data_IF_769944147332
#
_entry.id   IF_769944147332
#
_cell.length_a   1.000
_cell.length_b   1.000
_cell.length_c   1.000
_cell.angle_alpha   90.00
_cell.angle_beta   90.00
_cell.angle_gamma   90.00
#
_symmetry.space_group_name_H-M   'P 1'
#
loop_
_entity.id
_entity.type
_entity.pdbx_description
1 polymer ?
#
# COMPACT_ATOMS: atom_id res chain seq x y z
N UNK A 1 3.24 -1.04 -21.05
CA UNK A 1 2.55 -2.33 -20.60
C UNK A 1 3.11 -2.34 -19.09
N UNK A 2 2.19 -2.24 -18.08
CA UNK A 2 2.43 -2.76 -16.51
C UNK A 2 1.82 -3.89 -16.17
N UNK A 3 2.99 -4.70 -16.28
CA UNK A 3 2.78 -6.45 -15.46
C UNK A 3 2.23 -6.46 -14.35
N UNK A 4 2.38 -7.62 -13.70
CA UNK A 4 2.09 -7.79 -12.22
C UNK A 4 3.25 -7.15 -11.42
N UNK A 5 2.80 -6.59 -10.13
CA UNK A 5 3.84 -5.88 -9.16
C UNK A 5 4.50 -7.28 -8.18
N UNK A 6 5.16 -7.46 -7.95
CA UNK A 6 6.38 -8.26 -7.01
C UNK A 6 5.24 -8.71 -6.10
N UNK A 7 4.54 -8.27 -5.49
CA UNK A 7 3.62 -8.66 -4.74
C UNK A 7 2.48 -9.62 -5.12
N UNK A 8 1.74 -8.92 -6.32
CA UNK A 8 0.87 -9.93 -6.75
C UNK A 8 1.32 -11.19 -7.65
N UNK A 9 2.30 -10.75 -8.34
CA UNK A 9 2.91 -11.99 -9.24
C UNK A 9 3.25 -13.22 -7.99
N UNK A 10 3.84 -12.57 -6.68
CA UNK A 10 3.73 -13.65 -5.55
C UNK A 10 2.32 -14.34 -4.79
N UNK A 11 1.19 -13.53 -4.99
CA UNK A 11 0.12 -14.05 -4.41
C UNK A 11 -0.63 -14.69 -5.33
N UNK A 12 -0.78 -14.01 -6.58
CA UNK A 12 -1.20 -15.10 -7.72
C UNK A 12 -0.42 -16.65 -7.66
N UNK A 13 0.70 -16.87 -7.51
CA UNK A 13 1.20 -18.11 -7.30
C UNK A 13 1.03 -18.69 -6.19
N UNK A 14 0.13 -18.00 -5.14
CA UNK A 14 -0.31 -19.38 -4.26
C UNK A 14 -1.90 -19.69 -4.82
N UNK A 15 -2.59 -18.51 -5.58
CA UNK A 15 -3.92 -18.99 -5.94
C UNK A 15 -3.88 -20.30 -7.26
N UNK A 16 -2.19 -20.03 -8.06
CA UNK A 16 -2.06 -20.82 -9.15
C UNK A 16 -2.01 -22.15 -8.92
N UNK A 17 -0.83 -22.41 -7.61
CA UNK A 17 -0.44 -23.48 -6.50
C UNK A 17 -1.65 -24.01 -6.28
N UNK A 18 -3.15 -23.59 -6.24
CA UNK A 18 -4.51 -24.61 -5.84
C UNK A 18 -4.91 -24.87 -6.68
N UNK A 19 -4.51 -24.95 -8.03
CA UNK A 19 -5.61 -25.04 -9.28
C UNK A 19 -5.09 -26.48 -9.71
N UNK A 20 -5.80 -27.01 -10.42
CA UNK A 20 -5.59 -28.42 -11.43
C UNK A 20 -4.56 -28.39 -12.38
N UNK A 21 -3.93 -29.43 -12.97
CA UNK A 21 -3.10 -29.46 -14.22
C UNK A 21 -3.88 -28.96 -15.12
N UNK A 22 -5.18 -30.05 -15.32
CA UNK A 22 -5.79 -28.78 -16.60
C UNK A 22 -6.52 -27.28 -16.76
N UNK A 23 -6.68 -27.31 -15.05
CA UNK A 23 -7.51 -25.52 -15.51
C UNK A 23 -6.21 -24.89 -15.49
N UNK A 24 -4.65 -25.04 -15.27
CA UNK A 24 -3.46 -24.13 -15.18
C UNK A 24 -3.43 -24.07 -16.74
N UNK A 25 -3.38 -25.50 -17.45
CA UNK A 25 -2.98 -25.34 -18.77
C UNK A 25 -4.27 -24.61 -20.46
N UNK A 26 -5.66 -24.79 -19.27
CA UNK A 26 -6.64 -24.11 -19.75
C UNK A 26 -6.54 -22.99 -19.53
N UNK A 27 -6.16 -22.14 -18.42
CA UNK A 27 -6.03 -20.48 -18.05
C UNK A 27 -4.60 -20.06 -19.26
N UNK A 28 -3.83 -20.62 -19.23
CA UNK A 28 -3.01 -20.41 -19.81
C UNK A 28 -3.17 -19.83 -21.51
N UNK A 29 -3.79 -21.10 -21.74
CA UNK A 29 -4.23 -20.95 -23.58
C UNK A 29 -4.91 -19.68 -23.50
N UNK A 30 -5.74 -19.19 -22.36
CA UNK A 30 -6.32 -18.35 -22.48
C UNK A 30 -5.81 -16.70 -22.22
N UNK A 31 -4.59 -16.68 -21.24
CA UNK A 31 -3.62 -15.26 -21.11
C UNK A 31 -2.83 -15.58 -22.38
N UNK A 32 -2.53 -16.09 -23.26
CA UNK A 32 -1.54 -16.43 -24.17
C UNK A 32 -2.26 -16.41 -25.62
N UNK A 33 -3.74 -16.50 -25.61
CA UNK A 33 -4.58 -16.28 -26.83
C UNK A 33 -3.86 -17.94 -27.70
N UNK A 34 -3.81 -19.05 -27.28
CA UNK A 34 -3.26 -20.24 -27.92
C UNK A 34 -1.85 -19.94 -28.48
N UNK A 35 -1.21 -18.55 -28.46
CA UNK A 35 0.04 -18.81 -29.05
C UNK A 35 1.44 -19.94 -27.98
N UNK A 36 1.38 -20.09 -27.27
CA UNK A 36 2.04 -20.41 -26.47
C UNK A 36 2.01 -21.24 -25.92
N UNK A 37 2.27 -22.55 -26.51
CA UNK A 37 1.75 -24.43 -26.19
C UNK A 37 3.02 -24.09 -24.59
N UNK A 38 2.01 -24.73 -23.62
CA UNK A 38 2.86 -25.29 -22.41
C UNK A 38 2.66 -26.87 -22.13
N UNK A 39 4.04 -27.42 -21.56
CA UNK A 39 3.86 -28.53 -21.29
C UNK A 39 3.85 -28.93 -19.72
N UNK A 40 4.16 -28.63 -18.91
CA UNK A 40 4.41 -28.48 -17.49
C UNK A 40 3.22 -27.45 -16.55
N UNK A 41 3.01 -27.74 -15.41
CA UNK A 41 2.20 -26.90 -14.43
C UNK A 41 3.07 -25.59 -14.08
N UNK A 42 4.40 -25.95 -13.96
CA UNK A 42 5.09 -24.37 -13.94
C UNK A 42 5.32 -24.14 -15.24
N UNK A 43 5.74 -24.34 -16.37
CA UNK A 43 6.27 -23.38 -17.27
C UNK A 43 4.42 -23.05 -17.55
N UNK A 44 3.42 -23.42 -17.29
CA UNK A 44 1.81 -22.64 -17.54
C UNK A 44 1.81 -21.61 -16.46
N UNK A 45 1.88 -22.20 -15.01
CA UNK A 45 2.37 -20.77 -13.99
C UNK A 45 3.06 -19.81 -14.86
N UNK A 46 4.59 -19.91 -15.08
CA UNK A 46 5.39 -19.09 -14.99
C UNK A 46 4.63 -18.25 -16.85
N UNK A 47 3.94 -18.56 -17.66
CA UNK A 47 3.50 -18.07 -18.67
C UNK A 47 2.21 -17.20 -18.26
N UNK A 48 1.67 -17.63 -17.20
CA UNK A 48 0.21 -17.11 -17.26
C UNK A 48 0.91 -15.82 -16.35
N UNK A 49 2.09 -15.97 -15.34
CA UNK A 49 2.05 -14.61 -14.88
C UNK A 49 2.93 -13.48 -15.51
N UNK A 50 3.72 -14.15 -16.86
CA UNK A 50 4.14 -13.05 -17.95
C UNK A 50 3.09 -12.53 -18.89
N UNK A 51 2.12 -13.24 -18.85
CA UNK A 51 0.84 -12.63 -19.76
C UNK A 51 -0.06 -11.82 -19.45
N UNK A 52 -0.15 -12.19 -18.05
CA UNK A 52 -0.92 -11.44 -17.22
C UNK A 52 -1.12 -9.77 -16.98
N UNK A 53 -2.02 -9.12 -18.05
CA UNK A 53 -2.07 -7.38 -17.45
C UNK A 53 -1.92 -7.49 -16.16
N UNK A 54 -2.80 -7.94 -15.28
CA UNK A 54 -3.37 -7.31 -13.88
C UNK A 54 -4.09 -8.65 -13.03
N UNK A 55 -3.98 -7.72 -11.82
CA UNK A 55 -3.75 -9.35 -10.85
C UNK A 55 -5.58 -9.36 -11.11
N UNK A 56 -6.45 -8.82 -11.25
CA UNK A 56 -7.87 -8.45 -11.10
C UNK A 56 -8.31 -8.96 -12.97
N UNK A 57 -7.65 -9.01 -13.84
CA UNK A 57 -7.73 -9.57 -14.97
C UNK A 57 -8.21 -11.05 -14.69
N UNK A 58 -6.68 -12.06 -14.06
CA UNK A 58 -6.50 -13.25 -13.78
C UNK A 58 -7.50 -13.62 -13.14
N UNK A 59 -8.01 -12.95 -11.49
CA UNK A 59 -9.05 -13.25 -10.36
C UNK A 59 -10.21 -13.44 -11.55
N UNK A 60 -10.65 -12.73 -12.39
CA UNK A 60 -11.94 -12.52 -12.97
C UNK A 60 -12.20 -13.61 -14.07
N UNK A 61 -11.08 -14.16 -14.84
CA UNK A 61 -10.93 -15.34 -15.65
C UNK A 61 -11.44 -16.89 -14.72
N UNK A 62 -12.51 -17.84 -16.32
CA UNK A 62 -13.37 -18.50 -15.82
C UNK A 62 -12.91 -19.43 -14.83
N UNK A 63 -11.45 -19.87 -15.35
CA UNK A 63 -10.82 -20.90 -14.93
C UNK A 63 -10.36 -20.72 -12.67
N UNK A 64 -10.20 -19.37 -13.12
CA UNK A 64 -10.42 -19.05 -11.19
C UNK A 64 -11.87 -18.91 -10.98
N UNK A 65 -11.95 -20.10 -9.85
CA UNK A 65 -13.40 -20.47 -9.58
C UNK A 65 -13.66 -19.41 -8.15
N UNK A 66 -15.05 -19.17 -7.68
CA UNK A 66 -15.16 -18.27 -6.36
C UNK A 66 -14.17 -19.06 -5.39
N UNK A 67 -14.61 -20.80 -5.12
CA UNK A 67 -13.97 -21.14 -4.12
C UNK A 67 -12.59 -21.20 -3.82
N UNK A 68 -12.14 -21.10 -4.89
CA UNK A 68 -10.29 -21.50 -5.35
C UNK A 68 -10.25 -19.70 -4.38
N UNK A 69 -11.29 -18.83 -4.74
CA UNK A 69 -10.85 -17.47 -4.04
C UNK A 69 -11.48 -17.55 -2.46
N UNK A 70 -12.19 -17.45 -1.99
CA UNK A 70 -12.63 -17.74 -1.05
C UNK A 70 -12.07 -18.54 0.07
N UNK A 71 -11.13 -20.19 -0.70
CA UNK A 71 -10.18 -21.01 0.18
C UNK A 71 -8.85 -19.86 0.03
N UNK A 72 -8.50 -19.30 -0.48
CA UNK A 72 -7.19 -18.38 -0.68
C UNK A 72 -7.41 -17.07 0.54
N UNK A 73 -8.35 -16.60 0.59
CA UNK A 73 -8.30 -15.46 1.43
C UNK A 73 -8.71 -15.99 3.10
N UNK A 74 -8.73 -16.98 3.28
CA UNK A 74 -9.36 -18.16 4.71
C UNK A 74 -7.99 -18.15 4.72
N UNK A 75 -7.24 -18.62 4.42
CA UNK A 75 -5.82 -18.97 4.45
C UNK A 75 -5.02 -17.79 4.70
N UNK A 76 -5.08 -16.76 3.96
CA UNK A 76 -4.66 -15.57 4.55
C UNK A 76 -5.23 -15.04 5.66
N UNK A 77 -6.08 -15.46 6.37
CA UNK A 77 -6.51 -14.81 7.77
C UNK A 77 -7.94 -13.54 7.67
N UNK A 78 -8.81 -13.95 6.28
CA UNK A 78 -9.28 -12.60 6.15
C UNK A 78 -10.84 -13.65 6.41
N UNK A 79 -11.81 -13.88 6.81
CA UNK A 79 -12.88 -14.73 7.21
C UNK A 79 -13.66 -13.34 6.40
N UNK A 80 -14.70 -14.50 5.53
CA UNK A 80 -15.46 -13.67 4.74
C UNK A 80 -16.87 -14.76 4.90
N UNK A 81 -17.90 -13.96 4.30
CA UNK A 81 -19.49 -15.02 4.62
C UNK A 81 -19.33 -16.10 3.28
N UNK A 82 -19.70 -17.24 3.76
CA UNK A 82 -19.87 -18.16 2.75
C UNK A 82 -20.71 -17.90 1.72
N UNK A 83 -21.63 -17.28 1.35
CA UNK A 83 -22.26 -16.29 0.56
C UNK A 83 -21.86 -15.36 -0.21
N UNK A 84 -20.89 -15.35 0.13
CA UNK A 84 -19.94 -13.78 -0.59
C UNK A 84 -20.10 -14.27 -2.25
N UNK A 85 -20.47 -13.35 -2.95
CA UNK A 85 -19.86 -13.60 -4.69
C UNK A 85 -18.41 -13.46 -5.39
N UNK A 86 -18.19 -14.04 -6.16
CA UNK A 86 -16.88 -13.72 -6.65
C UNK A 86 -16.68 -12.63 -6.68
N UNK A 87 -17.12 -11.27 -7.37
CA UNK A 87 -16.97 -10.24 -7.35
C UNK A 87 -16.45 -9.62 -6.35
N UNK A 88 -17.17 -9.55 -5.01
CA UNK A 88 -16.81 -9.06 -3.82
C UNK A 88 -15.61 -9.85 -3.27
N UNK A 89 -15.37 -11.11 -3.71
CA UNK A 89 -14.10 -11.73 -3.32
C UNK A 89 -12.76 -11.27 -3.79
N UNK A 90 -12.77 -11.17 -5.16
CA UNK A 90 -11.63 -10.54 -6.12
C UNK A 90 -11.38 -9.08 -5.41
N UNK A 91 -12.88 -8.13 -5.09
CA UNK A 91 -12.38 -6.90 -4.49
C UNK A 91 -11.48 -6.99 -3.16
N UNK A 92 -12.02 -7.93 -2.52
CA UNK A 92 -11.30 -7.81 -0.98
C UNK A 92 -9.94 -8.35 -1.02
N UNK A 93 -9.94 -9.58 -1.75
CA UNK A 93 -8.04 -10.19 -2.84
C UNK A 93 -7.15 -8.99 -3.05
N UNK A 94 -8.06 -8.34 -4.09
CA UNK A 94 -6.98 -6.67 -4.34
C UNK A 94 -6.84 -5.57 -3.08
N UNK A 95 -7.86 -6.02 -2.32
CA UNK A 95 -7.54 -4.88 -0.74
C UNK A 95 -6.60 -5.59 -0.45
N UNK A 96 -6.17 -6.70 -0.15
CA UNK A 96 -5.64 -7.38 0.65
C UNK A 96 -3.95 -7.02 0.12
N UNK A 97 -4.09 -7.47 -1.10
CA UNK A 97 -3.01 -7.14 -1.63
C UNK A 97 -2.14 -5.55 -1.79
N UNK A 98 -3.34 -4.95 -1.64
CA UNK A 98 -2.88 -3.30 -2.07
C UNK A 98 -2.33 -3.11 -0.44
N UNK A 99 -3.02 -3.24 0.79
CA UNK A 99 -2.63 -3.05 2.22
C UNK A 99 -1.38 -3.82 2.58
N UNK A 100 -0.90 -4.98 1.84
CA UNK A 100 0.58 -4.65 2.07
C UNK A 100 1.58 -3.99 1.48
N UNK A 101 1.26 -3.31 0.90
CA UNK A 101 1.61 -2.42 0.65
C UNK A 101 1.35 -0.69 1.61
N UNK A 102 0.49 -0.53 2.41
CA UNK A 102 0.07 0.25 3.31
C UNK A 102 1.21 0.93 4.54
N UNK A 103 1.85 1.74 4.32
CA UNK A 103 2.78 2.39 5.36
C UNK A 103 2.10 3.27 5.81
N UNK A 104 2.27 2.92 7.57
CA UNK A 104 1.89 3.55 8.64
C UNK A 104 2.86 4.59 8.85
N UNK A 105 2.24 5.71 8.87
CA UNK A 105 2.78 6.80 9.52
C UNK A 105 2.46 7.09 11.34
N UNK A 106 3.08 6.76 11.80
CA UNK A 106 3.35 7.13 13.43
C UNK A 106 3.59 8.15 14.11
N UNK A 107 2.74 9.11 14.65
CA UNK A 107 3.43 10.35 14.67
C UNK A 107 4.28 10.13 16.52
N UNK A 108 5.22 10.89 16.60
CA UNK A 108 5.56 10.99 17.92
C UNK A 108 4.79 12.19 18.72
N UNK A 109 4.07 12.17 19.42
CA UNK A 109 2.95 12.96 20.73
C UNK A 109 4.19 13.61 21.64
N UNK A 110 5.33 12.70 21.66
CA UNK A 110 6.18 13.74 22.88
C UNK A 110 6.14 15.19 22.57
N UNK A 111 6.86 15.74 23.45
CA UNK A 111 6.96 17.59 23.20
C UNK A 111 8.03 17.94 22.33
N UNK A 112 9.00 17.05 21.68
CA UNK A 112 9.95 17.32 20.70
C UNK A 112 9.43 16.74 19.35
N UNK A 113 8.19 15.87 19.26
CA UNK A 113 7.59 15.43 18.09
C UNK A 113 6.55 16.08 17.39
N UNK A 114 5.85 17.42 18.03
CA UNK A 114 5.04 17.76 17.87
C UNK A 114 5.81 19.36 17.97
N UNK A 115 5.06 20.24 16.40
CA UNK A 115 5.54 21.85 16.78
C UNK A 115 4.57 22.55 16.48
N UNK A 116 4.23 23.46 16.85
CA UNK A 116 2.54 24.35 16.00
C UNK A 116 3.31 26.16 16.24
N UNK A 117 2.61 26.69 15.50
CA UNK A 117 2.91 27.83 15.06
C UNK A 117 1.75 28.98 14.94
N UNK A 118 1.11 29.69 15.45
CA UNK A 118 0.14 30.55 14.48
C UNK A 118 0.93 32.22 14.24
N UNK A 119 0.69 32.02 12.95
CA UNK A 119 0.96 33.83 12.22
C UNK A 119 -0.25 34.69 12.16
N UNK A 120 0.28 35.87 12.64
CA UNK A 120 -0.86 37.07 12.68
C UNK A 120 -1.66 36.90 11.89
N UNK A 121 -1.31 36.06 10.43
CA UNK A 121 -1.73 37.00 9.31
C UNK A 121 -3.01 35.23 8.77
N UNK A 122 -3.33 34.71 10.29
CA UNK A 122 -4.44 33.90 10.07
C UNK A 122 -3.65 32.05 9.82
N UNK A 123 -2.43 32.06 9.11
CA UNK A 123 -1.88 30.74 9.15
C UNK A 123 -1.63 29.70 10.14
N UNK A 124 -1.92 28.95 10.66
CA UNK A 124 -1.54 27.80 11.36
C UNK A 124 -0.52 26.67 10.96
N UNK A 125 0.74 26.70 11.20
CA UNK A 125 1.57 25.28 11.13
C UNK A 125 1.43 24.53 12.29
N UNK A 126 1.54 23.28 11.75
CA UNK A 126 1.17 22.04 12.55
C UNK A 126 2.17 20.99 11.82
N UNK A 127 3.86 20.50 12.65
CA UNK A 127 4.52 20.03 12.42
C UNK A 127 4.25 18.98 13.46
N UNK A 128 4.94 17.65 12.86
CA UNK A 128 4.57 16.32 12.69
C UNK A 128 6.27 15.52 12.88
N UNK A 129 6.59 15.32 13.47
CA UNK A 129 8.05 13.96 13.59
C UNK A 129 7.53 12.55 14.11
N UNK A 130 7.90 11.77 13.40
CA UNK A 130 7.33 10.30 13.59
C UNK A 130 7.91 8.91 12.94
N UNK A 131 7.72 8.23 12.97
CA UNK A 131 7.65 6.71 12.10
C UNK A 131 7.41 6.70 11.15
N UNK A 132 7.51 6.04 9.93
CA UNK A 132 7.20 5.16 8.95
C UNK A 132 7.09 3.96 9.15
N UNK A 133 6.28 2.74 9.01
CA UNK A 133 6.44 1.72 9.34
C UNK A 133 5.48 0.65 8.25
N UNK A 134 5.82 -0.57 8.16
CA UNK A 134 5.02 -1.45 6.71
C UNK A 134 5.05 -2.91 8.27
N UNK A 135 3.85 -3.13 8.51
CA UNK A 135 3.63 -4.02 9.38
C UNK A 135 4.28 -3.87 10.56
N UNK A 136 5.09 -4.55 10.91
CA UNK A 136 5.84 -4.59 12.46
C UNK A 136 6.89 -3.66 12.00
N UNK A 137 7.53 -3.75 10.72
CA UNK A 137 8.57 -2.99 10.29
C UNK A 137 8.74 -2.11 10.12
N UNK A 138 9.83 -0.74 11.26
CA UNK A 138 10.19 0.68 10.86
C UNK A 138 11.11 0.39 9.76
N UNK A 139 10.71 1.42 8.64
CA UNK A 139 10.88 1.71 7.65
C UNK A 139 11.90 3.17 7.72
N UNK A 140 11.92 3.82 8.34
CA UNK A 140 12.40 4.86 8.62
C UNK A 140 11.59 6.19 9.09
N UNK A 141 12.36 7.24 9.31
CA UNK A 141 10.99 8.30 10.03
C UNK A 141 10.72 9.79 8.72
N UNK A 142 9.80 10.69 9.58
CA UNK A 142 9.40 11.30 8.72
C UNK A 142 8.84 12.73 9.58
N UNK A 143 9.46 14.24 8.85
CA UNK A 143 8.97 14.57 9.46
C UNK A 143 7.58 15.50 8.41
N UNK A 144 6.64 16.31 9.21
CA UNK A 144 5.41 16.59 8.26
C UNK A 144 5.12 17.79 8.76
N UNK A 145 5.01 18.99 7.73
CA UNK A 145 4.16 20.04 8.34
C UNK A 145 2.82 20.35 7.48
N UNK A 146 2.03 20.74 8.04
CA UNK A 146 0.63 20.99 7.28
C UNK A 146 0.77 22.74 7.56
N UNK A 147 0.64 23.77 6.75
CA UNK A 147 0.33 25.01 6.73
C UNK A 147 -2.08 24.66 6.47
N UNK A 148 -2.28 24.87 7.73
CA UNK A 148 -3.46 25.58 7.86
C UNK A 148 -4.32 26.79 8.10
N UNK A 149 -5.32 27.26 7.28
CA UNK A 149 -6.17 28.38 6.92
C UNK A 149 -7.39 28.18 7.66
N UNK A 150 -7.65 28.89 8.47
CA UNK A 150 -9.64 28.77 8.93
C UNK A 150 -10.19 29.00 7.78
N UNK A 151 -11.49 28.92 7.66
CA UNK A 151 -12.36 28.96 6.75
C UNK A 151 -13.21 30.09 7.68
N UNK A 152 -13.76 31.19 6.96
CA UNK A 152 -14.13 32.48 7.29
C UNK A 152 -15.82 32.01 7.59
N UNK A 153 -16.30 31.31 6.93
CA UNK A 153 -17.42 30.89 6.03
C UNK A 153 -18.22 29.78 7.20
N UNK A 154 -16.88 29.14 7.56
CA UNK A 154 -17.51 27.74 8.61
C UNK A 154 -16.42 27.40 9.59
N UNK A 155 -16.93 26.53 10.35
CA UNK A 155 -15.26 26.37 11.62
C UNK A 155 -14.92 25.53 11.22
N UNK A 156 -14.41 25.34 9.87
CA UNK A 156 -13.45 23.98 9.55
C UNK A 156 -11.85 24.93 8.57
N UNK A 157 -11.26 23.69 8.93
CA UNK A 157 -9.64 24.39 8.15
C UNK A 157 -9.08 23.61 7.34
N UNK A 158 -8.69 24.54 6.31
CA UNK A 158 -8.38 23.90 4.91
C UNK A 158 -6.59 23.88 4.59
N UNK A 159 -6.29 22.74 4.47
CA UNK A 159 -4.73 22.80 3.90
C UNK A 159 -4.15 23.68 3.08
N UNK A 160 -3.86 24.52 3.00
CA UNK A 160 -2.73 25.49 2.43
C UNK A 160 -1.47 24.82 1.63
N UNK A 161 -1.09 24.20 2.65
CA UNK A 161 0.74 23.78 1.81
C UNK A 161 0.55 22.37 2.81
N UNK A 162 1.40 21.28 2.42
CA UNK A 162 1.82 20.23 3.20
C UNK A 162 3.61 19.95 2.26
N UNK A 163 4.57 19.96 3.45
CA UNK A 163 5.65 19.69 3.66
C UNK A 163 5.96 18.01 4.06
N UNK A 164 6.31 17.60 3.45
CA UNK A 164 6.22 16.05 4.23
C UNK A 164 8.37 15.65 3.85
N UNK A 165 8.74 15.17 4.83
CA UNK A 165 9.93 14.73 4.42
C UNK A 165 10.63 13.65 5.33
N UNK A 166 11.08 12.52 4.03
CA UNK A 166 11.20 10.85 4.53
C UNK A 166 12.70 10.98 4.53
N UNK A 167 13.08 10.23 5.91
CA UNK A 167 14.23 9.77 5.53
C UNK A 167 14.42 8.22 5.74
N UNK A 168 15.05 6.95 5.26
CA UNK A 168 14.89 5.58 5.27
C UNK A 168 15.98 5.41 6.00
N UNK A 169 15.71 3.73 6.76
CA UNK A 169 16.32 3.22 7.76
C UNK A 169 18.20 2.88 7.40
N UNK A 170 18.18 3.03 5.98
CA UNK A 170 19.95 3.17 5.69
C UNK A 170 20.19 4.49 5.85
N UNK A 171 19.91 5.53 5.59
CA UNK A 171 20.17 6.82 6.07
C UNK A 171 20.53 6.73 7.69
N UNK A 172 20.32 5.83 8.54
CA UNK A 172 19.90 6.08 9.97
C UNK A 172 20.91 5.40 10.76
N UNK A 173 21.80 4.35 9.46
CA UNK A 173 22.58 3.34 10.29
C UNK A 173 23.81 3.91 11.33
N UNK A 174 24.35 5.19 11.88
CA UNK A 174 25.12 5.69 12.46
C UNK A 174 24.71 6.46 13.83
N UNK A 175 23.11 6.55 13.64
CA UNK A 175 22.91 7.36 15.15
C UNK A 175 21.99 6.33 15.85
N UNK A 176 21.93 6.54 17.21
CA UNK A 176 21.07 5.69 18.21
C UNK A 176 20.11 6.09 18.06
N UNK A 177 19.12 5.14 18.02
CA UNK A 177 17.92 5.18 17.72
C UNK A 177 17.19 6.11 18.87
N UNK A 178 17.28 7.38 18.49
CA UNK A 178 16.52 8.65 19.43
C UNK A 178 15.09 8.52 18.79
N UNK A 179 14.20 8.97 19.87
CA UNK A 179 12.34 9.07 19.26
C UNK A 179 12.98 9.90 18.50
N UNK A 180 11.98 9.88 16.89
CA UNK A 180 11.77 11.01 15.93
C UNK A 180 11.20 12.39 16.46
N UNK A 181 12.40 13.22 16.21
CA UNK A 181 11.75 14.89 16.66
C UNK A 181 11.93 15.80 15.56
N UNK A 182 11.39 17.26 15.20
CA UNK A 182 11.54 17.85 14.81
C UNK A 182 12.22 18.88 15.11
N UNK A 183 13.26 18.91 13.66
CA UNK A 183 14.23 19.16 13.27
C UNK A 183 14.39 20.81 13.05
N UNK A 184 13.08 21.52 12.32
CA UNK A 184 12.44 22.89 12.30
C UNK A 184 12.63 23.53 13.75
N UNK A 185 13.47 24.80 13.87
CA UNK A 185 13.57 25.69 14.61
C UNK A 185 12.15 26.72 14.29
N UNK A 186 11.61 27.62 15.28
CA UNK A 186 11.05 28.41 15.36
C UNK A 186 11.38 29.46 14.06
N UNK A 187 12.16 30.00 13.58
CA UNK A 187 12.55 30.62 12.49
C UNK A 187 12.39 30.26 11.55
N UNK A 188 12.66 28.70 10.92
CA UNK A 188 12.40 27.62 10.35
C UNK A 188 10.70 28.04 10.23
N UNK A 189 10.27 27.68 11.08
CA UNK A 189 8.42 27.80 10.81
C UNK A 189 8.47 28.99 10.95
N UNK A 190 8.46 29.89 10.75
CA UNK A 190 8.10 31.37 10.74
C UNK A 190 8.50 31.74 9.21
N UNK A 191 9.69 31.29 8.49
CA UNK A 191 9.61 31.53 7.16
C UNK A 191 9.16 30.73 5.95
N UNK A 192 7.99 29.63 6.35
CA UNK A 192 7.05 28.95 5.90
C UNK A 192 5.91 29.87 5.97
N UNK A 193 5.55 30.63 6.89
CA UNK A 193 4.78 31.74 7.14
C UNK A 193 4.37 33.28 6.21
N UNK A 194 5.22 33.23 5.70
CA UNK A 194 5.99 34.86 4.82
C UNK A 194 5.43 33.96 3.49
#
# INVERSE_FOLDING_TARGET
>A
MTGLSLTERAECTKILRQMTHADLMSLSDTVTNKLIVVESSKEAMETILSFTKSAEELLKRKKVFRDLIFKYLAKEGIAMPTTSEKHVLIKRTLELWSSKKRLIFSPNLDANGLKTLASPHGLVLVAVAGTIHRDVSCLGIFEQIFGLIKSPVDNNWKIKFINLKIRGQDSLKNKEMSAPTINYNSSDLQLLCS
#
